data_IF_474028184088
#
_entry.id   IF_474028184088
#
_cell.length_a   1.000
_cell.length_b   1.000
_cell.length_c   1.000
_cell.angle_alpha   90.00
_cell.angle_beta   90.00
_cell.angle_gamma   90.00
#
_symmetry.space_group_name_H-M   'P 1'
#
loop_
_entity.id
_entity.type
_entity.pdbx_description
1 polymer ?
#
# COMPACT_ATOMS: atom_id res chain seq x y z
N UNK A 1 -14.80 -17.16 12.31
CA UNK A 1 -13.73 -17.52 11.06
C UNK A 1 -13.17 -18.41 11.42
N UNK A 2 -14.12 -19.45 10.51
CA UNK A 2 -12.69 -20.83 10.42
C UNK A 2 -12.17 -20.59 9.18
N UNK A 3 -10.35 -20.92 9.13
CA UNK A 3 -9.90 -20.91 7.69
C UNK A 3 -9.23 -19.29 7.42
N UNK A 4 -9.58 -18.50 8.19
CA UNK A 4 -8.33 -17.57 7.90
C UNK A 4 -7.11 -17.72 8.70
N UNK A 5 -5.71 -18.08 7.58
CA UNK A 5 -4.68 -17.71 8.44
C UNK A 5 -4.46 -16.21 8.83
N UNK A 6 -3.61 -16.25 10.58
CA UNK A 6 -3.17 -15.19 11.36
C UNK A 6 -2.60 -14.29 10.47
N UNK A 7 -3.16 -12.96 10.48
CA UNK A 7 -2.55 -11.87 9.82
C UNK A 7 -1.18 -11.48 10.36
N UNK A 8 -1.05 -11.83 10.75
CA UNK A 8 0.52 -11.68 11.98
C UNK A 8 1.46 -12.58 11.22
N UNK A 9 1.53 -13.49 10.51
CA UNK A 9 2.14 -14.36 9.21
C UNK A 9 2.52 -13.17 7.99
N UNK A 10 1.80 -12.42 8.31
CA UNK A 10 2.14 -10.99 6.91
C UNK A 10 3.38 -10.60 7.08
N UNK A 11 4.39 -10.78 6.45
CA UNK A 11 5.21 -9.79 6.37
C UNK A 11 5.35 -8.51 6.47
N UNK A 12 6.57 -7.53 6.95
CA UNK A 12 5.92 -6.01 7.26
C UNK A 12 5.03 -5.91 8.07
N UNK A 13 3.60 -6.07 8.54
CA UNK A 13 2.88 -5.74 9.17
C UNK A 13 3.48 -5.47 10.62
N UNK A 14 4.05 -5.75 11.74
CA UNK A 14 4.30 -5.06 12.95
C UNK A 14 4.54 -3.55 12.73
N UNK A 15 5.81 -3.38 11.64
CA UNK A 15 5.89 -2.21 11.11
C UNK A 15 4.82 -0.83 10.72
N UNK A 16 4.49 -1.75 9.75
CA UNK A 16 3.34 -0.89 9.34
C UNK A 16 1.80 -0.24 10.47
N UNK A 17 1.52 -0.80 11.40
CA UNK A 17 0.93 -0.55 12.42
C UNK A 17 1.36 0.43 13.08
N UNK A 18 2.74 -0.30 13.30
CA UNK A 18 3.59 1.28 14.07
C UNK A 18 3.58 2.18 13.28
N UNK A 19 3.96 2.48 12.62
CA UNK A 19 4.04 4.01 11.68
C UNK A 19 2.59 3.97 11.31
N UNK A 20 1.39 3.49 11.62
CA UNK A 20 0.12 3.80 11.12
C UNK A 20 -0.55 4.69 12.71
N UNK A 21 0.01 3.93 13.77
CA UNK A 21 -0.75 4.21 14.93
C UNK A 21 0.47 5.15 15.22
N UNK A 22 1.75 5.59 15.05
CA UNK A 22 2.15 6.92 15.14
C UNK A 22 1.73 8.14 14.05
N UNK A 23 1.55 7.97 13.05
CA UNK A 23 0.63 8.43 12.35
C UNK A 23 -0.86 9.14 13.09
N UNK A 24 -1.47 8.08 13.70
CA UNK A 24 -2.81 8.78 13.95
C UNK A 24 -2.67 9.32 15.18
N UNK A 25 -2.00 9.03 15.88
CA UNK A 25 -1.58 9.91 17.53
C UNK A 25 -0.57 10.87 16.87
N UNK A 26 -0.22 11.38 16.14
CA UNK A 26 0.35 12.95 15.85
C UNK A 26 -0.65 13.45 14.97
N UNK A 27 -1.83 13.01 14.02
CA UNK A 27 -2.48 13.55 13.41
C UNK A 27 -2.19 13.93 11.58
N UNK A 28 -1.03 13.04 11.53
CA UNK A 28 -0.51 13.56 10.24
C UNK A 28 -1.28 13.31 8.74
N UNK A 29 -1.02 13.80 8.24
CA UNK A 29 -2.11 13.65 6.45
C UNK A 29 -1.20 12.31 6.11
N UNK A 30 -2.50 11.60 5.93
CA UNK A 30 -2.43 10.32 5.33
C UNK A 30 -3.31 10.18 3.65
N UNK A 31 -2.57 9.82 2.94
CA UNK A 31 -2.85 9.66 1.63
C UNK A 31 -2.71 8.25 1.07
N UNK A 32 -3.82 7.49 0.82
CA UNK A 32 -3.68 6.30 0.40
C UNK A 32 -4.36 6.22 -0.92
N UNK A 33 -3.13 5.61 -1.60
CA UNK A 33 -3.22 5.83 -3.55
C UNK A 33 -3.14 4.49 -3.31
N UNK A 34 -4.46 4.16 -4.63
CA UNK A 34 -5.16 2.96 -4.49
C UNK A 34 -4.48 2.62 -6.18
N UNK A 35 -5.47 1.63 -7.09
CA UNK A 35 -5.47 1.48 -8.51
C UNK A 35 -6.53 1.28 -9.30
N UNK A 36 -6.85 1.77 -10.28
CA UNK A 36 -8.26 1.93 -10.84
C UNK A 36 -9.06 0.96 -11.04
N UNK A 37 -9.17 -0.05 -11.09
CA UNK A 37 -9.93 -1.29 -11.05
C UNK A 37 -10.49 -1.70 -9.61
N UNK A 38 -11.40 -3.09 -10.16
CA UNK A 38 -12.24 -3.07 -8.94
C UNK A 38 -11.96 -3.27 -7.42
N UNK A 39 -10.15 -3.99 -7.23
CA UNK A 39 -9.61 -4.25 -6.26
C UNK A 39 -9.24 -3.32 -5.68
N UNK A 40 -8.61 -2.69 -6.51
CA UNK A 40 -7.67 -1.10 -5.90
C UNK A 40 -9.19 -0.38 -5.05
N UNK A 41 -10.02 -0.19 -6.34
CA UNK A 41 -10.71 0.88 -5.70
C UNK A 41 -11.72 0.44 -4.40
N UNK A 42 -11.91 -0.89 -4.24
CA UNK A 42 -12.76 -1.27 -3.39
C UNK A 42 -11.91 -1.20 -1.62
N UNK A 43 -10.67 -2.20 -2.02
CA UNK A 43 -9.37 -2.08 -0.83
C UNK A 43 -9.41 -0.26 -0.83
N UNK A 44 -9.00 0.60 -1.50
CA UNK A 44 -8.84 2.02 -1.03
C UNK A 44 -10.42 2.73 -0.42
N UNK A 45 -11.46 2.03 -0.84
CA UNK A 45 -12.50 2.55 -0.39
C UNK A 45 -12.34 1.72 1.29
N UNK A 46 -12.06 1.08 1.49
CA UNK A 46 -11.99 -0.12 3.26
C UNK A 46 -11.22 0.24 3.50
N UNK A 47 -10.08 1.18 3.07
CA UNK A 47 -8.51 1.57 3.77
C UNK A 47 -9.48 2.63 4.33
N UNK A 48 -9.66 3.75 3.46
CA UNK A 48 -10.31 5.25 4.14
C UNK A 48 -11.13 4.88 5.11
N UNK A 49 -12.50 4.23 4.98
CA UNK A 49 -13.36 4.28 6.12
C UNK A 49 -12.89 2.88 7.05
N UNK A 50 -12.00 2.30 7.17
CA UNK A 50 -11.57 1.75 8.23
C UNK A 50 -10.80 2.50 8.90
N UNK A 51 -9.66 3.17 8.64
CA UNK A 51 -9.00 4.25 9.18
C UNK A 51 -9.67 5.05 9.96
N UNK A 52 -10.55 5.81 9.06
CA UNK A 52 -11.53 7.10 9.52
C UNK A 52 -12.28 6.39 10.83
N UNK A 53 -12.90 4.77 11.23
CA UNK A 53 -13.60 4.30 11.95
C UNK A 53 -12.80 4.05 13.34
N UNK A 54 -11.09 4.27 13.48
CA UNK A 54 -10.08 3.87 13.86
C UNK A 54 -9.77 4.89 14.39
N UNK A 55 -10.48 6.51 13.90
CA UNK A 55 -10.02 7.42 14.47
C UNK A 55 -9.36 8.30 13.81
N UNK A 56 -8.26 7.73 12.39
CA UNK A 56 -7.63 8.87 11.46
C UNK A 56 -8.69 9.62 11.04
N UNK A 57 -8.66 11.00 11.55
CA UNK A 57 -9.31 12.20 10.77
C UNK A 57 -8.99 12.62 9.44
N UNK A 58 -7.32 12.63 9.36
CA UNK A 58 -6.45 13.46 8.53
C UNK A 58 -6.25 12.55 7.24
N UNK A 59 -7.23 11.67 6.69
CA UNK A 59 -6.93 10.87 5.77
C UNK A 59 -7.89 11.29 3.97
N UNK A 60 -7.65 11.11 3.51
CA UNK A 60 -7.52 11.21 1.97
C UNK A 60 -6.95 10.10 1.24
N UNK A 61 -7.53 9.78 -0.08
CA UNK A 61 -7.17 8.90 -1.21
C UNK A 61 -6.77 9.87 -2.35
N UNK A 62 -6.02 8.76 -3.38
CA UNK A 62 -5.25 9.69 -4.58
C UNK A 62 -5.92 8.16 -5.93
N UNK A 63 -6.20 8.48 -6.52
CA UNK A 63 -6.35 6.73 -7.50
C UNK A 63 -5.67 7.69 -9.06
N UNK A 64 -4.66 6.95 -9.16
CA UNK A 64 -3.51 7.56 -10.38
C UNK A 64 -4.88 7.80 -11.79
N UNK A 65 -4.61 8.22 -12.82
CA UNK A 65 -4.76 8.64 -14.02
C UNK A 65 -4.00 7.50 -14.82
N UNK A 66 -4.32 6.34 -15.20
CA UNK A 66 -3.10 5.39 -16.12
C UNK A 66 -2.70 5.81 -17.11
N UNK A 67 -3.94 6.09 -17.62
CA UNK A 67 -2.67 6.99 -18.98
C UNK A 67 -2.08 8.17 -19.04
N UNK A 68 -1.80 8.65 -18.33
CA UNK A 68 -1.34 10.36 -17.94
C UNK A 68 0.11 9.99 -16.86
N UNK A 69 -0.12 8.89 -15.80
CA UNK A 69 0.84 8.74 -14.74
C UNK A 69 1.62 7.20 -14.68
N UNK A 70 1.10 6.65 -15.40
CA UNK A 70 1.54 4.99 -15.61
C UNK A 70 0.28 4.31 -14.51
N UNK A 71 1.51 3.25 -14.23
CA UNK A 71 1.02 2.19 -13.44
C UNK A 71 1.58 2.36 -11.89
N UNK A 72 0.83 2.33 -10.66
CA UNK A 72 1.04 2.35 -9.25
C UNK A 72 1.32 3.98 -8.83
N UNK A 73 2.55 3.81 -7.65
CA UNK A 73 3.20 5.06 -7.43
C UNK A 73 4.34 5.19 -8.23
N UNK A 74 3.71 6.30 -8.99
CA UNK A 74 5.19 6.77 -10.15
C UNK A 74 5.33 8.27 -9.37
N UNK A 75 6.64 8.87 -9.71
CA UNK A 75 7.10 10.21 -9.33
C UNK A 75 6.13 11.19 -8.99
N UNK A 76 5.09 10.91 -10.45
CA UNK A 76 4.04 12.33 -11.06
C UNK A 76 3.17 11.95 -9.89
N UNK A 77 2.60 10.94 -9.36
CA UNK A 77 1.94 10.72 -8.37
C UNK A 77 2.13 10.92 -7.14
N UNK A 78 3.39 10.80 -6.84
CA UNK A 78 4.04 11.35 -5.52
C UNK A 78 3.81 12.95 -5.57
N UNK A 79 4.22 13.24 -6.50
CA UNK A 79 4.00 14.99 -6.48
C UNK A 79 2.37 15.80 -6.33
N UNK A 80 1.39 14.80 -7.24
CA UNK A 80 0.15 14.98 -6.42
C UNK A 80 -0.18 14.87 -5.11
N UNK A 81 0.50 13.57 -4.50
CA UNK A 81 0.22 13.53 -2.93
C UNK A 81 0.78 14.14 -2.42
N UNK A 82 2.04 14.78 -2.51
CA UNK A 82 2.78 15.76 -2.21
C UNK A 82 2.34 17.12 -2.01
N UNK A 83 1.73 17.60 -3.13
CA UNK A 83 0.15 18.67 -3.37
C UNK A 83 -0.67 18.89 -2.55
N UNK A 84 -1.05 17.74 -2.08
CA UNK A 84 -2.29 17.14 -1.65
C UNK A 84 -1.73 17.48 -0.03
N UNK A 85 -0.82 17.65 0.63
CA UNK A 85 0.22 17.60 1.84
C UNK A 85 -0.16 16.19 2.25
N UNK A 86 0.38 15.62 1.90
CA UNK A 86 1.00 13.82 1.74
C UNK A 86 1.95 14.19 3.41
N UNK A 87 1.99 13.60 4.02
CA UNK A 87 3.40 13.55 5.34
C UNK A 87 2.99 11.94 5.57
N UNK A 88 2.12 10.69 4.88
CA UNK A 88 1.91 9.32 4.84
C UNK A 88 1.74 9.02 3.72
N UNK A 89 2.54 8.33 2.82
CA UNK A 89 2.00 7.71 1.19
C UNK A 89 1.58 6.00 2.11
N UNK A 90 0.28 5.60 1.66
CA UNK A 90 0.06 4.07 1.68
C UNK A 90 -0.84 3.76 0.29
N UNK A 91 0.00 2.90 -0.21
CA UNK A 91 -0.31 2.44 -1.17
C UNK A 91 -1.05 1.40 -1.35
N UNK A 92 -2.25 1.28 -1.88
CA UNK A 92 -3.71 -0.17 -1.89
C UNK A 92 -3.33 -0.71 -3.19
N UNK A 93 -3.10 -2.11 -3.00
CA UNK A 93 -3.49 -2.81 -4.73
C UNK A 93 -2.26 -2.30 -5.50
N UNK A 94 -1.27 -1.58 -5.18
CA UNK A 94 -0.61 -1.39 -5.88
C UNK A 94 0.86 -1.33 -4.99
N UNK A 95 2.31 -0.91 -6.32
CA UNK A 95 3.55 -0.68 -4.86
C UNK A 95 4.67 -1.71 -5.14
N UNK A 96 4.18 -2.74 -5.13
CA UNK A 96 5.36 -3.65 -5.19
C UNK A 96 6.43 -3.14 -6.61
N UNK A 97 5.93 -2.84 -6.94
CA UNK A 97 7.14 -2.34 -8.24
C UNK A 97 7.36 -0.93 -8.43
N UNK A 98 7.11 -0.32 -7.36
CA UNK A 98 7.53 1.22 -7.62
C UNK A 98 8.50 1.56 -6.95
N UNK A 99 10.17 1.13 -7.67
CA UNK A 99 11.30 1.91 -6.99
C UNK A 99 11.32 3.23 -7.20
N UNK A 100 10.57 3.59 -8.14
CA UNK A 100 11.11 5.16 -8.73
C UNK A 100 10.25 5.94 -8.01
N UNK A 101 8.73 6.02 -7.59
CA UNK A 101 7.60 6.80 -6.64
C UNK A 101 8.58 6.45 -5.44
N UNK A 102 8.59 5.43 -4.50
CA UNK A 102 9.37 5.31 -3.76
C UNK A 102 10.60 6.11 -3.46
N UNK A 103 11.40 6.04 -4.21
CA UNK A 103 12.75 6.50 -3.80
C UNK A 103 12.47 8.37 -4.13
N UNK A 104 11.85 8.72 -5.00
CA UNK A 104 11.27 10.52 -4.74
C UNK A 104 10.74 10.44 -3.72
N UNK A 105 9.41 10.12 -3.41
CA UNK A 105 8.68 10.21 -1.81
C UNK A 105 9.86 10.18 -0.78
N UNK A 106 10.84 9.39 -0.68
CA UNK A 106 11.82 9.44 0.17
C UNK A 106 13.25 10.75 0.36
N UNK A 107 13.23 11.09 -1.20
CA UNK A 107 13.94 12.41 -1.34
C UNK A 107 13.26 13.78 -0.71
N UNK A 108 11.76 13.70 -1.25
CA UNK A 108 11.01 14.52 -0.32
C UNK A 108 10.38 14.39 1.38
N UNK A 109 11.49 13.33 1.81
CA UNK A 109 10.72 12.84 3.12
C UNK A 109 9.59 12.53 3.78
N UNK A 110 8.88 12.11 2.80
CA UNK A 110 7.34 11.17 2.91
C UNK A 110 7.29 9.82 3.04
N UNK A 111 7.22 9.36 3.91
CA UNK A 111 7.28 7.77 3.50
C UNK A 111 6.38 7.62 3.23
N UNK A 112 6.52 6.12 2.62
CA UNK A 112 5.75 5.19 2.32
C UNK A 112 5.69 3.78 2.51
N UNK A 113 4.43 3.09 2.67
CA UNK A 113 4.19 2.23 3.45
C UNK A 113 3.68 1.60 1.80
N UNK A 114 3.76 -0.08 1.47
CA UNK A 114 3.25 -0.58 0.53
C UNK A 114 2.66 -1.90 0.90
N UNK A 115 1.24 -1.73 0.54
CA UNK A 115 0.12 -3.02 0.46
C UNK A 115 -0.39 -3.67 -0.66
N UNK A 116 0.16 -4.78 -1.09
CA UNK A 116 0.03 -5.20 -2.50
C UNK A 116 -0.09 -6.87 -2.67
N UNK A 117 -0.38 -6.64 -3.35
CA UNK A 117 -0.32 -8.70 -3.63
C UNK A 117 -0.13 -9.33 -4.78
N UNK A 118 0.73 -8.11 -5.79
CA UNK A 118 1.08 -8.14 -7.49
C UNK A 118 2.88 -9.04 -6.73
N UNK A 119 2.77 -10.12 -7.64
CA UNK A 119 4.11 -10.52 -7.57
C UNK A 119 5.37 -9.48 -7.76
N UNK A 120 6.46 -9.59 -6.88
CA UNK A 120 8.09 -9.03 -6.29
C UNK A 120 8.47 -8.97 -7.87
N UNK A 121 8.79 -8.20 -8.22
CA UNK A 121 10.62 -8.53 -8.90
C UNK A 121 11.80 -8.99 -8.27
N UNK A 122 12.65 -8.82 -8.90
CA UNK A 122 14.39 -9.16 -8.29
C UNK A 122 14.32 -8.38 -7.12
N UNK A 123 14.32 -7.43 -6.76
CA UNK A 123 14.40 -6.04 -5.87
C UNK A 123 13.23 -5.79 -5.61
N UNK A 124 13.38 -5.47 -4.15
CA UNK A 124 11.88 -4.45 -3.50
C UNK A 124 12.05 -2.92 -3.22
N UNK A 125 11.20 -1.76 -3.95
CA UNK A 125 10.92 -0.58 -3.52
C UNK A 125 11.88 -0.66 -1.89
N UNK A 126 12.46 0.57 -1.85
CA UNK A 126 12.67 1.00 -0.21
C UNK A 126 11.66 1.60 0.58
N UNK A 127 11.06 0.74 0.20
CA UNK A 127 9.39 1.38 1.41
C UNK A 127 9.57 1.13 3.19
N UNK A 128 9.27 2.46 3.91
CA UNK A 128 9.44 1.80 5.16
C UNK A 128 8.37 0.56 5.89
N UNK A 129 7.50 -0.07 5.05
CA UNK A 129 7.19 -0.77 5.49
C UNK A 129 6.53 -1.99 4.04
N UNK A 130 6.68 -2.68 3.70
CA UNK A 130 6.36 -3.88 2.42
C UNK A 130 5.23 -4.61 3.22
N UNK A 131 3.86 -4.48 2.76
CA UNK A 131 2.90 -5.95 3.03
C UNK A 131 2.44 -6.52 1.45
N UNK A 132 3.32 -7.83 1.91
CA UNK A 132 2.85 -8.59 0.43
C UNK A 132 3.30 -9.90 0.81
N UNK A 133 1.78 -10.80 0.23
CA UNK A 133 1.93 -12.50 0.69
C UNK A 133 2.44 -12.90 -0.34
N UNK A 134 3.00 -12.18 -1.09
CA UNK A 134 4.24 -12.95 -1.99
C UNK A 134 5.74 -12.36 -2.22
N UNK A 135 6.09 -12.26 -0.79
CA UNK A 135 7.38 -11.54 -0.69
C UNK A 135 7.87 -13.14 -0.39
N UNK A 136 9.01 -13.44 -0.43
CA UNK A 136 10.19 -14.88 -0.24
C UNK A 136 10.09 -15.39 1.19
N UNK A 137 9.98 -13.82 2.00
CA UNK A 137 10.38 -14.77 3.40
C UNK A 137 8.74 -14.77 4.08
N UNK A 138 7.42 -14.34 3.35
CA UNK A 138 6.64 -14.61 4.13
C UNK A 138 5.94 -15.79 4.41
N UNK A 139 5.38 -15.74 5.84
CA UNK A 139 4.79 -17.01 6.57
C UNK A 139 3.52 -16.93 6.26
N UNK A 140 3.30 -15.86 5.75
CA UNK A 140 1.43 -16.18 5.70
C UNK A 140 1.25 -16.77 3.50
N UNK A 141 1.93 -18.03 3.56
CA UNK A 141 1.59 -18.65 2.60
C UNK A 141 0.06 -19.15 2.78
N UNK A 142 -0.13 -18.80 1.59
CA UNK A 142 -1.87 -19.92 1.16
C UNK A 142 -1.34 -20.68 0.57
N UNK A 143 -1.03 -22.10 1.33
CA UNK A 143 -0.43 -23.61 0.79
C UNK A 143 -1.33 -23.76 0.21
N UNK A 144 -1.99 -24.04 -0.77
CA UNK A 144 -2.67 -24.87 -1.98
C UNK A 144 -2.62 -24.53 -3.01
N UNK A 145 -2.57 -23.53 -3.66
CA UNK A 145 -2.68 -22.75 -4.95
C UNK A 145 -1.51 -21.69 -5.50
N UNK A 146 -0.30 -21.71 -5.93
CA UNK A 146 0.58 -21.19 -6.75
C UNK A 146 -0.10 -21.44 -8.09
N UNK A 147 -0.33 -20.41 -8.48
CA UNK A 147 -0.73 -19.81 -9.58
C UNK A 147 -2.18 -19.94 -10.38
N UNK A 148 -2.79 -20.38 -9.78
CA UNK A 148 -4.32 -20.80 -10.58
C UNK A 148 -5.65 -20.29 -10.04
N UNK A 149 -6.09 -19.12 -9.12
CA UNK A 149 -7.25 -18.31 -9.04
C UNK A 149 -6.81 -16.57 -9.52
N UNK A 150 -5.57 -16.48 -9.90
CA UNK A 150 -5.51 -15.00 -10.64
C UNK A 150 -5.31 -14.69 -12.30
N UNK A 151 -5.60 -15.95 -12.66
CA UNK A 151 -5.78 -16.06 -14.51
C UNK A 151 -6.86 -16.36 -15.10
N UNK A 152 -7.62 -15.41 -14.50
CA UNK A 152 -9.33 -15.35 -15.05
C UNK A 152 -10.05 -13.48 -14.58
N UNK A 153 -8.98 -12.83 -15.35
CA UNK A 153 -9.83 -11.33 -15.26
C UNK A 153 -9.22 -11.14 -16.39
#
# INVERSE_FOLDING_TARGET
MKGMLPWQQLSGMDNAVEILYNAFREGIRIIVVGDFDADGATSTALSVLGMRALGCDNISYLVPNRFEDGYGLSPEVVDQAKARGAQLIVTVDNGISSHAGVAHAKTLGIPVIVTDHHLPGDTLPDAEAIINPNLRDCEFRLSRWRALAWRFT
#
